data_IF_374315450767
#
_entry.id   IF_374315450767
#
_cell.length_a   1.000
_cell.length_b   1.000
_cell.length_c   1.000
_cell.angle_alpha   90.00
_cell.angle_beta   90.00
_cell.angle_gamma   90.00
#
_symmetry.space_group_name_H-M   'P 1'
#
loop_
_entity.id
_entity.type
_entity.pdbx_description
1 polymer ?
#
# COMPACT_ATOMS: atom_id res chain seq x y z
N UNK A 1 15.04 -0.74 26.19
CA UNK A 1 13.78 -0.80 26.51
C UNK A 1 13.10 -1.42 25.13
N UNK A 2 12.56 -2.70 25.35
CA UNK A 2 11.70 -3.52 24.43
C UNK A 2 10.56 -3.29 24.36
N UNK A 3 9.86 -3.63 22.77
CA UNK A 3 8.74 -3.95 22.40
C UNK A 3 8.05 -4.25 23.58
N UNK A 4 6.46 -3.47 23.58
CA UNK A 4 5.63 -3.84 24.49
C UNK A 4 4.52 -5.33 24.28
N UNK A 5 4.24 -6.26 25.43
CA UNK A 5 3.94 -7.60 24.92
C UNK A 5 2.64 -7.24 23.73
N UNK A 6 1.47 -6.09 23.65
CA UNK A 6 0.79 -5.86 22.72
C UNK A 6 1.13 -5.39 21.49
N UNK A 7 2.57 -4.79 21.23
CA UNK A 7 2.86 -4.19 20.35
C UNK A 7 3.53 -5.94 19.66
N UNK A 8 4.19 -6.79 20.46
CA UNK A 8 4.52 -7.83 19.78
C UNK A 8 3.36 -8.70 19.36
N UNK A 9 2.47 -8.98 20.33
CA UNK A 9 1.33 -9.30 19.73
C UNK A 9 0.65 -8.94 18.66
N UNK A 10 0.12 -8.11 18.37
CA UNK A 10 0.23 -7.07 17.09
C UNK A 10 0.73 -7.84 16.01
N UNK A 11 2.15 -7.57 16.02
CA UNK A 11 3.01 -7.66 14.91
C UNK A 11 3.06 -9.01 14.62
N UNK A 12 3.44 -10.49 15.55
CA UNK A 12 3.49 -11.20 15.63
C UNK A 12 2.42 -11.66 14.86
N UNK A 13 1.14 -11.38 14.68
CA UNK A 13 -0.21 -11.96 14.17
C UNK A 13 -0.17 -11.68 12.46
N UNK A 14 -0.05 -10.38 12.67
CA UNK A 14 -0.03 -9.90 11.18
C UNK A 14 1.07 -10.26 10.31
N UNK A 15 2.51 -10.53 10.79
CA UNK A 15 3.77 -10.81 10.25
C UNK A 15 3.38 -12.51 9.57
N UNK A 16 2.84 -13.01 11.07
CA UNK A 16 2.01 -14.91 10.93
C UNK A 16 1.53 -14.81 10.05
N UNK A 17 0.51 -14.28 9.75
CA UNK A 17 -0.70 -14.25 8.63
C UNK A 17 0.21 -14.13 7.16
N UNK A 18 0.79 -12.95 7.25
CA UNK A 18 0.89 -12.58 6.03
C UNK A 18 2.26 -13.84 5.60
N UNK A 19 2.86 -14.67 6.36
CA UNK A 19 4.21 -16.03 5.98
C UNK A 19 2.97 -16.73 5.78
N UNK A 20 2.08 -16.89 6.71
CA UNK A 20 1.12 -18.20 6.83
C UNK A 20 0.70 -18.32 4.66
N UNK A 21 -0.09 -17.02 4.57
CA UNK A 21 -0.36 -16.83 2.96
C UNK A 21 0.28 -17.15 2.01
N UNK A 22 2.04 -16.83 2.23
CA UNK A 22 3.39 -16.70 1.42
C UNK A 22 3.00 -18.41 1.43
N UNK A 23 3.23 -19.42 2.33
CA UNK A 23 3.86 -20.96 2.65
C UNK A 23 2.52 -21.24 2.02
N UNK A 24 1.38 -21.05 2.20
CA UNK A 24 -0.02 -21.78 1.35
C UNK A 24 0.43 -21.36 -0.11
N UNK A 25 0.58 -20.43 -0.46
CA UNK A 25 0.31 -20.05 -1.95
C UNK A 25 1.80 -21.17 -2.53
N UNK A 26 2.99 -21.03 -1.81
CA UNK A 26 3.94 -21.75 -2.41
C UNK A 26 3.51 -23.32 -2.16
N UNK A 27 2.64 -23.84 -1.43
CA UNK A 27 2.34 -25.45 -1.29
C UNK A 27 1.30 -25.05 -1.86
N UNK A 28 0.71 -24.67 -2.68
CA UNK A 28 -0.48 -24.93 -3.46
C UNK A 28 0.10 -25.43 -5.06
N UNK A 29 1.61 -24.19 -5.11
CA UNK A 29 1.68 -24.21 -6.95
C UNK A 29 2.40 -25.29 -6.61
N UNK A 30 3.61 -25.55 -5.59
CA UNK A 30 4.59 -26.72 -5.95
C UNK A 30 3.53 -28.18 -5.11
N UNK A 31 2.09 -28.23 -5.05
CA UNK A 31 1.49 -29.38 -4.91
C UNK A 31 2.20 -29.79 -3.60
N UNK A 32 2.84 -29.21 -2.48
CA UNK A 32 3.67 -29.97 -1.59
C UNK A 32 2.54 -29.26 -0.33
N UNK A 33 2.62 -30.29 0.86
CA UNK A 33 2.42 -29.35 2.38
C UNK A 33 3.05 -28.03 2.59
N UNK A 34 2.76 -27.42 3.39
CA UNK A 34 3.18 -26.03 3.90
C UNK A 34 4.67 -26.61 4.74
N UNK A 35 4.37 -27.33 5.26
CA UNK A 35 5.51 -27.48 6.58
C UNK A 35 6.71 -27.93 5.49
N UNK A 36 6.51 -28.41 4.19
CA UNK A 36 7.78 -28.86 3.35
C UNK A 36 7.95 -27.82 2.54
N UNK A 37 7.62 -26.47 2.43
CA UNK A 37 8.12 -25.59 2.17
C UNK A 37 8.80 -25.01 3.03
N UNK A 38 8.82 -24.78 4.38
CA UNK A 38 9.21 -24.41 5.63
C UNK A 38 9.12 -25.05 6.92
N UNK A 39 10.35 -25.67 7.13
CA UNK A 39 9.75 -26.92 8.19
C UNK A 39 10.50 -26.57 9.65
N UNK A 40 10.25 -25.62 9.58
CA UNK A 40 11.00 -24.52 10.76
C UNK A 40 12.37 -24.78 10.61
N UNK A 41 13.16 -23.89 11.25
CA UNK A 41 15.01 -23.30 11.36
C UNK A 41 15.32 -24.77 11.39
N UNK A 42 15.26 -25.61 12.87
CA UNK A 42 15.79 -26.66 12.99
C UNK A 42 16.18 -27.81 11.64
N UNK A 43 14.92 -27.95 11.71
CA UNK A 43 14.52 -29.24 10.62
C UNK A 43 14.91 -28.92 9.45
N UNK A 44 14.88 -27.49 9.00
CA UNK A 44 15.72 -27.16 8.04
C UNK A 44 17.00 -27.22 7.63
N UNK A 45 18.14 -26.76 8.78
CA UNK A 45 19.32 -27.26 9.48
C UNK A 45 20.02 -29.12 9.26
N UNK A 46 19.03 -29.61 9.93
CA UNK A 46 18.88 -31.25 9.66
C UNK A 46 18.80 -31.40 8.50
N UNK A 47 17.91 -31.20 7.29
CA UNK A 47 17.85 -31.46 5.86
C UNK A 47 18.97 -30.84 4.80
N UNK A 48 19.45 -29.65 5.21
CA UNK A 48 20.93 -29.28 4.67
C UNK A 48 21.78 -29.93 5.05
N UNK A 49 22.09 -30.24 6.77
CA UNK A 49 23.48 -31.22 6.99
C UNK A 49 23.33 -32.60 6.21
N UNK A 50 22.17 -33.22 5.61
CA UNK A 50 21.91 -34.44 4.93
C UNK A 50 22.63 -34.67 3.83
N UNK A 51 22.68 -32.83 2.82
CA UNK A 51 23.28 -32.72 1.63
C UNK A 51 24.27 -32.25 1.37
N UNK A 52 25.17 -32.22 2.98
CA UNK A 52 26.61 -31.13 3.09
C UNK A 52 26.07 -29.83 2.72
N UNK A 53 25.23 -29.17 3.19
CA UNK A 53 25.09 -27.71 3.22
C UNK A 53 25.06 -27.47 1.21
N UNK A 54 24.54 -28.31 0.52
CA UNK A 54 24.32 -28.21 -0.72
C UNK A 54 22.92 -27.76 -0.98
N UNK A 55 22.69 -26.24 -1.02
CA UNK A 55 21.16 -25.68 -0.73
C UNK A 55 20.51 -25.76 -2.32
N UNK A 56 21.40 -25.78 -3.29
CA UNK A 56 20.71 -26.30 -4.67
C UNK A 56 19.82 -27.60 -4.62
N UNK A 57 20.68 -28.98 -4.23
CA UNK A 57 20.17 -29.99 -3.87
C UNK A 57 18.87 -30.14 -3.17
N UNK A 58 18.88 -29.31 -1.88
CA UNK A 58 17.69 -29.49 -0.74
C UNK A 58 16.86 -28.67 -1.51
N UNK A 59 17.04 -27.92 -2.11
CA UNK A 59 15.92 -27.49 -3.04
C UNK A 59 15.15 -28.11 -3.96
N UNK A 60 15.80 -28.87 -4.47
CA UNK A 60 15.38 -29.93 -5.63
C UNK A 60 14.91 -31.61 -4.71
N UNK A 61 14.98 -31.72 -3.72
CA UNK A 61 15.22 -32.72 -3.10
C UNK A 61 13.62 -32.45 -2.46
N UNK A 62 13.56 -31.65 -2.05
CA UNK A 62 12.22 -30.71 -1.01
C UNK A 62 11.14 -30.36 -2.28
N UNK A 63 11.48 -30.38 -3.50
CA UNK A 63 10.10 -30.11 -4.79
C UNK A 63 10.21 -28.57 -4.95
N UNK A 64 11.17 -27.74 -4.02
CA UNK A 64 10.48 -26.23 -4.21
C UNK A 64 11.04 -26.35 -5.72
N UNK A 65 11.68 -26.64 -6.28
CA UNK A 65 12.36 -26.90 -7.68
C UNK A 65 12.01 -27.95 -8.58
N UNK A 66 12.25 -27.62 -9.60
CA UNK A 66 11.54 -28.75 -10.63
C UNK A 66 13.24 -29.35 -11.21
N UNK A 67 14.34 -28.70 -11.35
CA UNK A 67 15.39 -29.14 -11.94
C UNK A 67 16.65 -28.18 -11.40
N UNK A 68 17.63 -28.54 -11.56
CA UNK A 68 19.16 -27.93 -11.30
C UNK A 68 19.79 -27.54 -12.56
N UNK A 69 19.88 -26.61 -13.54
CA UNK A 69 20.10 -26.79 -14.34
C UNK A 69 20.99 -25.39 -14.32
N UNK A 70 22.16 -25.22 -15.62
CA UNK A 70 22.98 -23.45 -15.83
C UNK A 70 22.35 -22.79 -16.74
N UNK A 71 22.40 -21.61 -17.03
CA UNK A 71 22.02 -20.59 -18.08
C UNK A 71 22.34 -21.49 -18.98
N UNK A 72 23.51 -22.27 -19.35
CA UNK A 72 23.33 -22.72 -20.78
C UNK A 72 22.29 -24.17 -21.44
N UNK A 73 22.42 -24.61 -20.57
CA UNK A 73 20.79 -25.70 -20.38
C UNK A 73 19.50 -25.16 -20.41
N UNK A 74 19.42 -24.28 -19.44
CA UNK A 74 18.24 -23.36 -19.79
C UNK A 74 18.13 -22.63 -21.44
N UNK A 75 19.05 -22.33 -21.80
CA UNK A 75 19.08 -21.53 -23.15
C UNK A 75 18.82 -23.01 -24.01
N UNK A 76 19.13 -24.07 -24.04
CA UNK A 76 18.92 -25.31 -25.05
C UNK A 76 17.65 -25.67 -24.88
N UNK A 77 17.03 -25.91 -23.54
CA UNK A 77 15.89 -26.28 -23.19
C UNK A 77 14.85 -25.13 -24.30
N UNK A 78 14.91 -23.69 -23.77
CA UNK A 78 14.30 -22.91 -24.20
C UNK A 78 14.09 -22.68 -25.91
N UNK A 79 15.63 -23.30 -26.13
CA UNK A 79 15.71 -23.16 -27.58
C UNK A 79 14.92 -24.30 -28.18
N UNK A 80 14.95 -25.27 -27.96
CA UNK A 80 14.22 -26.17 -28.00
C UNK A 80 12.54 -26.42 -28.59
N UNK A 81 12.40 -25.50 -27.10
CA UNK A 81 10.63 -25.80 -26.99
C UNK A 81 10.04 -24.19 -28.22
N UNK A 82 11.29 -23.10 -27.86
CA UNK A 82 10.59 -21.52 -29.02
C UNK A 82 11.43 -21.49 -30.01
N UNK A 83 12.23 -22.36 -30.23
CA UNK A 83 13.65 -22.42 -31.93
C UNK A 83 14.47 -21.12 -31.64
N UNK A 84 15.60 -21.13 -32.07
CA UNK A 84 16.48 -19.62 -32.57
C UNK A 84 16.14 -19.06 -32.95
N UNK A 85 16.15 -17.77 -32.63
CA UNK A 85 16.28 -16.74 -33.23
C UNK A 85 17.91 -16.02 -34.08
N UNK A 86 18.45 -16.06 -35.03
CA UNK A 86 19.38 -15.87 -35.30
C UNK A 86 19.78 -13.83 -35.30
N UNK A 87 18.84 -13.57 -35.01
CA UNK A 87 18.57 -11.71 -35.14
C UNK A 87 19.56 -11.61 -33.49
N UNK A 88 19.13 -12.18 -32.68
CA UNK A 88 19.38 -11.73 -31.16
C UNK A 88 20.30 -12.35 -30.69
N UNK A 89 20.51 -13.99 -30.91
CA UNK A 89 21.56 -14.59 -30.86
C UNK A 89 20.97 -15.83 -29.98
N UNK A 90 19.99 -15.69 -29.54
CA UNK A 90 19.19 -16.60 -28.32
C UNK A 90 17.81 -17.24 -28.88
N UNK A 91 17.23 -18.03 -27.84
CA UNK A 91 15.99 -18.10 -27.58
C UNK A 91 14.80 -17.18 -28.30
N UNK A 92 13.92 -17.72 -29.42
CA UNK A 92 12.93 -16.81 -29.35
C UNK A 92 12.01 -16.45 -28.57
N UNK A 93 12.36 -15.00 -27.88
CA UNK A 93 11.63 -14.38 -27.14
C UNK A 93 11.40 -13.22 -26.95
N UNK A 94 10.51 -12.60 -26.22
CA UNK A 94 10.30 -11.47 -26.45
C UNK A 94 10.35 -10.65 -25.28
N UNK A 95 10.96 -9.45 -24.87
CA UNK A 95 11.11 -8.79 -23.71
C UNK A 95 9.64 -8.19 -22.80
N UNK A 96 9.36 -8.64 -22.06
CA UNK A 96 8.11 -8.23 -20.91
C UNK A 96 7.61 -6.60 -21.51
N UNK A 97 9.57 -6.31 -21.31
CA UNK A 97 9.55 -4.50 -21.49
C UNK A 97 9.32 -3.80 -22.85
N UNK A 98 9.36 -4.52 -23.52
CA UNK A 98 9.12 -4.60 -25.37
C UNK A 98 7.84 -5.02 -25.88
N UNK A 99 7.24 -5.74 -25.09
CA UNK A 99 5.51 -6.22 -25.33
C UNK A 99 4.53 -5.60 -25.18
N UNK A 100 4.57 -5.32 -26.60
CA UNK A 100 3.38 -4.07 -26.51
C UNK A 100 1.92 -4.90 -26.78
N UNK A 101 1.37 -4.91 -26.30
CA UNK A 101 -0.48 -5.16 -26.08
C UNK A 101 -0.97 -4.95 -27.65
N UNK A 102 -1.37 -5.30 -28.22
CA UNK A 102 -2.34 -4.25 -29.18
C UNK A 102 -3.83 -4.09 -28.32
N UNK A 103 -3.33 -2.53 -28.55
CA UNK A 103 -4.42 -2.02 -27.89
C UNK A 103 -5.63 -1.85 -28.99
N UNK A 104 -7.11 -2.26 -28.88
CA UNK A 104 -8.05 -2.28 -29.60
C UNK A 104 -8.05 -0.85 -30.12
N UNK A 105 -8.43 -0.56 -31.30
CA UNK A 105 -8.71 0.39 -31.40
C UNK A 105 -9.65 1.13 -31.00
N UNK A 106 -9.52 2.71 -30.65
CA UNK A 106 -10.56 3.08 -29.38
C UNK A 106 -12.11 3.04 -30.57
N UNK A 107 -13.00 2.15 -29.83
CA UNK A 107 -13.78 1.97 -30.53
C UNK A 107 -15.12 2.58 -29.68
N UNK A 108 -15.01 3.75 -28.70
CA UNK A 108 -16.21 4.26 -28.19
C UNK A 108 -16.01 3.82 -26.81
N UNK A 109 -16.56 3.65 -26.02
CA UNK A 109 -16.57 3.21 -23.85
C UNK A 109 -15.86 2.90 -23.25
N UNK A 110 -14.88 3.33 -22.14
CA UNK A 110 -13.70 3.21 -21.54
C UNK A 110 -14.25 3.19 -20.28
N UNK A 111 -13.32 2.69 -19.64
CA UNK A 111 -12.97 2.88 -18.03
C UNK A 111 -11.91 3.55 -17.96
N UNK A 112 -11.93 4.44 -17.03
CA UNK A 112 -10.80 5.41 -16.20
C UNK A 112 -10.13 4.58 -15.38
N UNK A 113 -9.05 4.49 -15.41
CA UNK A 113 -8.16 3.50 -14.51
C UNK A 113 -7.12 5.20 -13.67
N UNK A 114 -7.18 5.21 -12.39
CA UNK A 114 -6.37 6.17 -11.79
C UNK A 114 -5.56 5.40 -10.84
N UNK A 115 -4.34 5.86 -10.55
CA UNK A 115 -3.56 5.11 -9.57
C UNK A 115 -3.28 6.36 -8.56
N UNK A 116 -3.29 5.31 -6.88
CA UNK A 116 -3.02 6.11 -6.17
C UNK A 116 -1.97 5.15 -5.58
N UNK A 117 -0.80 5.62 -5.84
CA UNK A 117 0.43 4.73 -5.45
C UNK A 117 1.11 5.69 -4.22
N UNK A 118 1.34 5.34 -2.84
CA UNK A 118 2.21 5.93 -2.13
C UNK A 118 1.25 6.80 -1.00
N UNK A 119 2.23 7.41 -0.63
CA UNK A 119 1.87 8.79 0.86
C UNK A 119 0.74 10.13 -0.03
N UNK A 120 -0.57 9.94 0.44
CA UNK A 120 -1.06 11.09 0.18
C UNK A 120 -0.97 12.54 1.00
N UNK A 121 -0.28 13.27 -0.03
CA UNK A 121 -0.03 14.86 0.00
C UNK A 121 -1.17 15.96 -0.21
N UNK A 122 -0.84 16.79 0.30
CA UNK A 122 -1.77 17.95 0.10
C UNK A 122 -1.44 18.84 -1.44
N UNK A 123 -1.50 19.45 -2.33
CA UNK A 123 -1.01 19.81 -3.81
C UNK A 123 -0.69 18.82 -4.88
N UNK A 124 -0.14 19.07 -5.89
CA UNK A 124 0.36 18.06 -6.93
C UNK A 124 1.04 17.14 -6.29
N UNK A 125 0.79 16.32 -7.52
CA UNK A 125 1.42 14.80 -7.26
C UNK A 125 3.34 15.36 -7.43
N UNK A 126 3.79 14.08 -6.40
CA UNK A 126 5.25 14.72 -6.59
C UNK A 126 5.94 13.18 -6.95
N UNK A 127 7.15 12.19 -7.56
CA UNK A 127 7.41 11.25 -7.28
C UNK A 127 7.46 10.31 -6.21
N UNK A 128 6.56 9.11 -6.37
CA UNK A 128 6.52 8.15 -4.84
C UNK A 128 5.38 8.90 -4.21
N UNK A 129 4.52 10.21 -4.71
CA UNK A 129 3.41 10.24 -3.56
C UNK A 129 2.38 10.31 -4.48
N UNK A 130 1.03 10.77 -3.68
CA UNK A 130 -0.28 11.02 -4.21
C UNK A 130 -0.53 12.18 -4.06
N UNK A 131 -0.96 13.25 -4.97
CA UNK A 131 -1.32 14.82 -4.79
C UNK A 131 -2.69 14.99 -5.09
N UNK A 132 -3.49 15.32 -3.77
CA UNK A 132 -4.37 15.34 -3.27
C UNK A 132 -5.10 15.70 -4.82
N UNK A 133 -4.61 17.10 -5.19
CA UNK A 133 -5.06 17.81 -6.14
C UNK A 133 -5.45 17.19 -7.59
N UNK A 134 -4.13 16.62 -7.74
CA UNK A 134 -3.55 15.84 -8.84
C UNK A 134 -4.84 15.20 -9.28
N UNK A 135 -4.66 13.79 -8.33
CA UNK A 135 -5.60 12.75 -8.31
C UNK A 135 -7.22 13.52 -8.11
N UNK A 136 -7.71 14.35 -7.71
CA UNK A 136 -8.79 14.75 -8.24
C UNK A 136 -8.90 15.54 -9.26
N UNK A 137 -8.03 15.92 -9.92
CA UNK A 137 -8.25 16.68 -11.50
C UNK A 137 -8.64 15.44 -12.06
N UNK A 138 -7.60 14.26 -12.13
CA UNK A 138 -7.98 12.82 -13.04
C UNK A 138 -8.97 12.15 -13.10
N UNK A 139 -10.11 12.30 -11.46
CA UNK A 139 -11.40 11.65 -11.42
C UNK A 139 -12.40 12.52 -12.08
N UNK A 140 -11.98 13.65 -11.95
CA UNK A 140 -12.72 15.00 -12.22
C UNK A 140 -12.79 14.64 -13.72
N UNK A 141 -11.80 14.80 -14.62
CA UNK A 141 -11.37 14.38 -15.94
C UNK A 141 -12.57 13.03 -16.15
N UNK A 142 -11.92 11.88 -15.76
CA UNK A 142 -12.62 10.66 -16.00
C UNK A 142 -14.50 10.91 -15.46
N UNK A 143 -14.85 11.59 -14.79
CA UNK A 143 -16.39 11.96 -14.72
C UNK A 143 -17.07 12.72 -15.38
N UNK A 144 -16.27 13.59 -16.46
CA UNK A 144 -17.14 14.72 -17.12
C UNK A 144 -16.75 14.20 -18.77
N UNK A 145 -15.66 13.07 -18.90
CA UNK A 145 -15.91 12.34 -20.15
C UNK A 145 -16.97 11.77 -20.60
N UNK A 146 -17.72 11.67 -21.31
CA UNK A 146 -18.73 11.05 -22.15
C UNK A 146 -18.84 9.11 -22.52
N UNK A 147 -17.38 9.44 -22.16
CA UNK A 147 -16.72 7.71 -22.65
C UNK A 147 -16.38 7.15 -22.22
N UNK A 148 -15.83 7.33 -21.09
CA UNK A 148 -15.82 7.03 -19.64
C UNK A 148 -16.92 6.94 -18.50
N UNK A 149 -17.17 5.49 -18.82
CA UNK A 149 -18.30 4.59 -17.99
C UNK A 149 -18.36 4.49 -16.89
N UNK A 150 -17.33 4.10 -16.26
CA UNK A 150 -16.72 3.75 -14.71
C UNK A 150 -15.37 4.36 -14.56
N UNK A 151 -15.23 4.24 -13.51
CA UNK A 151 -14.11 4.53 -12.58
C UNK A 151 -13.14 3.45 -11.86
N UNK A 152 -11.89 2.75 -11.94
CA UNK A 152 -11.48 2.08 -11.22
C UNK A 152 -10.36 2.88 -10.18
N UNK A 153 -10.67 2.88 -9.33
CA UNK A 153 -9.21 3.31 -8.18
C UNK A 153 -8.52 2.57 -7.69
N UNK A 154 -7.06 2.35 -8.22
CA UNK A 154 -5.87 1.40 -7.91
C UNK A 154 -5.57 2.22 -6.73
N UNK A 155 -5.58 1.54 -5.12
CA UNK A 155 -4.96 2.13 -4.14
C UNK A 155 -3.72 1.09 -3.77
N UNK A 156 -2.75 1.50 -3.80
CA UNK A 156 -1.11 1.39 -2.89
C UNK A 156 -0.81 2.49 -1.99
N UNK A 157 -1.57 2.56 -1.07
CA UNK A 157 -0.99 3.72 0.06
C UNK A 157 -1.25 3.86 1.34
N UNK A 158 0.11 4.16 2.40
CA UNK A 158 -0.41 3.99 3.54
C UNK A 158 -1.18 5.10 4.33
N UNK A 159 -2.15 6.18 3.47
CA UNK A 159 -2.48 6.97 3.81
C UNK A 159 -1.67 8.57 3.75
N UNK A 160 -2.07 8.92 4.47
CA UNK A 160 -1.55 10.78 4.45
C UNK A 160 -2.40 11.79 5.14
N UNK A 161 -2.56 12.73 4.50
CA UNK A 161 -2.89 14.56 4.15
C UNK A 161 -4.58 13.79 4.76
N UNK A 162 -5.33 14.22 5.86
CA UNK A 162 -6.77 14.03 5.41
C UNK A 162 -7.65 14.86 4.52
N UNK A 163 -7.01 16.44 4.44
CA UNK A 163 -7.28 16.89 3.55
C UNK A 163 -7.34 16.91 2.06
N UNK A 164 -5.99 16.27 1.84
CA UNK A 164 -5.76 15.67 0.88
C UNK A 164 -6.80 14.58 0.19
N UNK A 165 -6.82 13.82 1.23
CA UNK A 165 -8.14 12.38 1.23
C UNK A 165 -9.31 12.83 0.81
N UNK A 166 -10.06 13.58 1.42
CA UNK A 166 -11.18 14.33 1.59
C UNK A 166 -11.19 15.14 0.06
N UNK A 167 -10.25 15.65 -0.18
CA UNK A 167 -10.81 16.15 -2.14
C UNK A 167 -10.91 14.92 -2.59
N UNK A 168 -9.88 13.93 -2.30
CA UNK A 168 -9.87 12.58 -3.35
C UNK A 168 -11.27 12.33 -3.06
N UNK A 169 -11.48 12.11 -2.19
CA UNK A 169 -12.63 11.67 -2.06
C UNK A 169 -14.24 11.93 -1.99
N UNK A 170 -14.17 13.19 -2.20
CA UNK A 170 -15.52 14.08 -2.76
C UNK A 170 -15.79 13.55 -4.36
N UNK A 171 -14.25 13.78 -4.85
CA UNK A 171 -14.46 13.99 -6.31
C UNK A 171 -14.81 12.28 -7.06
N UNK A 172 -14.60 11.18 -6.30
CA UNK A 172 -14.98 9.93 -6.19
C UNK A 172 -16.39 9.68 -5.54
N UNK A 173 -16.67 10.46 -4.95
CA UNK A 173 -18.35 10.59 -4.60
C UNK A 173 -19.22 11.18 -5.44
N UNK A 174 -18.52 12.57 -6.25
CA UNK A 174 -19.26 13.06 -7.05
C UNK A 174 -19.49 12.42 -8.56
N UNK A 175 -18.36 11.58 -8.94
CA UNK A 175 -18.46 10.72 -9.83
C UNK A 175 -19.45 9.70 -9.84
N UNK A 176 -19.73 9.55 -8.58
CA UNK A 176 -20.59 8.17 -8.18
C UNK A 176 -22.10 8.52 -8.48
N UNK A 177 -22.50 9.92 -8.18
CA UNK A 177 -23.56 10.66 -7.81
C UNK A 177 -23.95 10.93 -9.54
N UNK A 178 -22.99 11.13 -9.91
CA UNK A 178 -23.12 11.37 -11.69
C UNK A 178 -23.47 10.03 -12.63
N UNK A 179 -23.98 9.10 -11.67
CA UNK A 179 -23.72 7.81 -12.56
C UNK A 179 -23.22 6.76 -13.06
N UNK A 180 -21.42 7.45 -12.81
CA UNK A 180 -20.48 6.47 -12.54
C UNK A 180 -19.90 5.49 -11.92
N UNK A 181 -19.90 3.64 -11.89
CA UNK A 181 -19.78 2.98 -10.80
C UNK A 181 -18.76 3.61 -10.68
N UNK A 182 -17.86 3.37 -9.66
CA UNK A 182 -16.62 3.68 -8.77
C UNK A 182 -16.30 2.15 -8.16
N UNK A 183 -14.86 1.53 -8.36
CA UNK A 183 -14.79 0.47 -8.18
C UNK A 183 -13.24 0.91 -7.50
N UNK A 184 -12.92 0.30 -6.00
CA UNK A 184 -11.62 0.34 -5.80
C UNK A 184 -10.90 -0.88 -5.63
N UNK A 185 -9.49 -0.92 -6.49
CA UNK A 185 -8.39 -1.67 -6.45
C UNK A 185 -7.59 -1.91 -5.31
N UNK A 186 -7.67 -2.57 -3.98
CA UNK A 186 -6.61 -2.30 -3.20
C UNK A 186 -5.39 -2.99 -3.47
N UNK A 187 -4.14 -2.67 -3.65
CA UNK A 187 -2.66 -2.89 -3.39
C UNK A 187 -2.07 -4.35 -2.53
N UNK A 188 -1.02 -3.48 -2.05
CA UNK A 188 -0.43 -4.06 -1.16
C UNK A 188 -0.70 -3.58 0.22
N UNK A 189 -1.01 -2.09 0.32
CA UNK A 189 -1.71 -1.41 1.38
C UNK A 189 -2.58 -0.73 0.76
N UNK A 190 -3.79 -0.33 1.33
CA UNK A 190 -4.76 0.87 1.59
C UNK A 190 -5.06 1.26 3.33
N UNK A 191 -4.26 1.97 3.76
CA UNK A 191 -4.50 2.15 4.87
C UNK A 191 -4.55 3.21 4.84
N UNK A 192 -5.93 3.49 6.17
CA UNK A 192 -5.76 5.41 6.78
C UNK A 192 -6.25 5.87 5.35
N UNK A 193 -5.64 7.35 4.96
CA UNK A 193 -6.21 8.06 4.12
C UNK A 193 -6.54 7.22 2.77
N UNK A 194 -5.64 6.40 2.55
CA UNK A 194 -5.45 5.46 1.52
C UNK A 194 -7.20 4.23 1.65
N UNK A 195 -7.92 4.41 3.12
CA UNK A 195 -8.92 3.48 3.11
C UNK A 195 -9.93 4.34 3.35
N UNK A 196 -9.42 6.02 3.58
CA UNK A 196 -10.64 6.88 3.74
C UNK A 196 -10.95 7.57 2.19
N UNK A 197 -9.76 7.31 0.95
CA UNK A 197 -10.41 7.87 -0.13
C UNK A 197 -11.57 6.25 -0.82
N UNK A 198 -11.26 5.19 -0.20
CA UNK A 198 -11.67 3.98 -0.74
C UNK A 198 -13.16 3.92 -0.63
N UNK A 199 -13.98 4.65 0.45
CA UNK A 199 -14.86 4.87 0.89
C UNK A 199 -16.15 4.99 0.11
N UNK A 200 -16.27 5.93 -0.73
CA UNK A 200 -17.19 5.72 -1.59
C UNK A 200 -17.51 5.15 -3.09
N UNK A 201 -16.52 3.70 -3.09
CA UNK A 201 -16.66 2.94 -3.99
C UNK A 201 -17.87 2.25 -3.86
N UNK A 202 -18.33 1.78 -5.17
CA UNK A 202 -19.77 0.62 -5.41
C UNK A 202 -18.89 -0.35 -4.91
N UNK A 203 -17.77 -0.73 -4.92
CA UNK A 203 -17.03 -1.82 -4.75
C UNK A 203 -15.64 -2.04 -4.49
N UNK A 204 -15.35 -2.73 -3.36
CA UNK A 204 -13.71 -2.94 -3.01
C UNK A 204 -13.08 -4.01 -2.69
N UNK A 205 -12.25 -4.40 -3.98
CA UNK A 205 -11.54 -5.64 -4.32
C UNK A 205 -10.39 -5.08 -3.07
N UNK A 206 -9.69 -6.24 -2.54
CA UNK A 206 -8.19 -6.63 -1.97
C UNK A 206 -7.72 -8.17 -1.90
N UNK A 207 -6.76 -7.97 -1.84
CA UNK A 207 -6.14 -9.71 -1.95
C UNK A 207 -6.15 -9.74 -0.30
N UNK A 208 -5.93 -10.73 0.17
CA UNK A 208 -5.33 -11.65 1.48
C UNK A 208 -4.26 -11.07 2.18
N UNK A 209 -3.56 -11.23 1.26
CA UNK A 209 -1.96 -9.91 2.25
C UNK A 209 -2.27 -8.52 2.11
N UNK A 210 -3.38 -8.15 1.64
CA UNK A 210 -3.48 -6.67 1.77
C UNK A 210 -3.70 -6.06 3.28
N UNK A 211 -2.92 -4.79 3.51
CA UNK A 211 -2.81 -4.11 4.70
C UNK A 211 -3.89 -3.29 4.33
N UNK A 212 -4.93 -2.85 5.37
CA UNK A 212 -5.86 -1.68 5.05
C UNK A 212 -6.62 -1.86 6.33
N UNK A 213 -7.46 -0.91 6.12
CA UNK A 213 -8.15 0.00 7.74
C UNK A 213 -7.09 0.97 8.27
N UNK A 214 -6.57 0.92 9.28
CA UNK A 214 -6.28 1.59 10.15
C UNK A 214 -6.77 2.83 10.04
N UNK A 215 -8.57 2.90 10.92
CA UNK A 215 -9.48 3.80 10.44
C UNK A 215 -9.26 4.81 11.39
N UNK A 216 -8.32 5.64 11.68
CA UNK A 216 -7.65 6.26 13.01
C UNK A 216 -7.20 7.50 12.24
N UNK A 217 -6.79 8.54 13.48
CA UNK A 217 -6.23 9.87 12.84
C UNK A 217 -5.28 10.49 14.31
N UNK A 218 -4.17 10.71 13.53
CA UNK A 218 -2.98 11.37 14.85
C UNK A 218 -2.53 12.38 14.28
N UNK A 219 -2.12 13.69 14.85
CA UNK A 219 -1.52 14.00 15.01
C UNK A 219 0.21 14.34 15.82
N UNK A 220 0.92 14.31 15.34
CA UNK A 220 2.81 14.56 16.36
C UNK A 220 2.87 15.79 16.25
N UNK A 221 3.46 16.36 17.34
CA UNK A 221 4.20 17.66 17.52
C UNK A 221 5.49 17.25 18.30
N UNK A 222 6.07 17.89 17.81
CA UNK A 222 7.59 17.61 18.42
C UNK A 222 8.21 18.78 18.81
N UNK A 223 8.48 18.91 20.16
CA UNK A 223 8.94 20.04 21.02
C UNK A 223 10.48 19.99 21.73
N UNK A 224 11.44 21.07 21.49
CA UNK A 224 12.59 20.82 21.58
C UNK A 224 13.54 21.91 22.81
N UNK A 225 12.06 22.36 23.31
CA UNK A 225 12.52 23.18 24.85
C UNK A 225 13.32 22.71 25.87
N UNK A 226 13.28 21.29 26.03
CA UNK A 226 13.75 20.91 27.33
C UNK A 226 15.34 20.34 26.46
N UNK A 227 15.31 20.19 25.60
CA UNK A 227 16.66 19.62 24.84
C UNK A 227 17.43 21.27 24.63
N UNK A 228 16.73 22.11 24.33
CA UNK A 228 17.77 23.76 24.73
C UNK A 228 18.13 23.88 26.01
N UNK A 229 16.86 23.47 26.81
CA UNK A 229 17.60 24.48 28.35
C UNK A 229 18.50 23.40 28.44
N UNK A 230 19.37 21.86 28.24
CA UNK A 230 19.91 21.11 28.57
C UNK A 230 21.28 21.91 28.10
N UNK A 231 21.40 22.74 27.07
CA UNK A 231 22.21 23.37 26.75
C UNK A 231 22.65 25.09 26.91
N UNK A 232 21.44 25.26 27.73
CA UNK A 232 21.49 26.89 28.08
C UNK A 232 21.30 27.69 27.00
N UNK A 233 20.65 27.06 25.89
CA UNK A 233 19.30 27.89 24.97
C UNK A 233 17.82 28.65 25.35
N UNK A 234 17.65 29.40 25.31
CA UNK A 234 16.18 30.30 25.74
C UNK A 234 15.90 30.98 25.23
N UNK A 235 14.80 30.43 24.08
CA UNK A 235 14.08 31.41 23.71
C UNK A 235 13.05 32.53 23.74
N UNK A 236 12.86 33.43 23.85
CA UNK A 236 11.52 34.16 24.31
C UNK A 236 11.10 35.06 22.91
N UNK A 237 9.71 35.73 22.81
CA UNK A 237 9.50 36.27 21.87
C UNK A 237 8.10 36.57 22.81
N UNK A 238 7.24 38.07 21.77
CA UNK A 238 5.86 38.95 22.09
C UNK A 238 5.04 38.10 21.04
N UNK A 239 3.60 37.92 21.21
CA UNK A 239 2.73 36.99 20.27
C UNK A 239 1.60 38.12 21.14
N UNK A 240 0.82 37.94 19.73
CA UNK A 240 -0.81 38.89 20.28
C UNK A 240 -1.76 37.97 20.72
N UNK A 241 -1.17 36.36 20.52
CA UNK A 241 -2.34 35.40 21.45
C UNK A 241 -1.15 34.21 21.29
N UNK A 242 -1.31 33.40 22.51
CA UNK A 242 -0.52 31.90 22.43
C UNK A 242 -1.19 31.53 20.92
N UNK A 243 -1.75 31.65 20.14
CA UNK A 243 -1.78 30.91 18.95
C UNK A 243 -1.25 31.32 18.07
N UNK A 244 -0.51 32.81 18.39
CA UNK A 244 0.52 33.33 17.15
C UNK A 244 2.36 32.53 17.91
N UNK A 245 2.38 32.35 18.80
CA UNK A 245 3.39 31.59 19.99
C UNK A 245 3.46 30.37 19.46
N UNK A 246 2.93 29.63 18.94
CA UNK A 246 3.62 28.24 17.91
C UNK A 246 4.95 28.12 17.57
N UNK A 247 5.83 27.58 18.52
CA UNK A 247 7.20 27.19 18.12
C UNK A 247 7.34 25.78 18.69
N UNK A 248 8.42 25.46 17.70
CA UNK A 248 9.29 24.14 18.15
C UNK A 248 10.24 24.74 19.52
N UNK A 249 10.54 25.47 19.68
CA UNK A 249 11.38 25.88 21.12
C UNK A 249 11.08 26.18 22.12
N UNK A 250 9.53 25.81 21.94
CA UNK A 250 8.34 26.36 23.25
C UNK A 250 7.55 25.34 23.81
N UNK A 251 7.56 25.19 24.98
CA UNK A 251 6.36 24.40 24.69
C UNK A 251 4.76 24.87 24.42
N UNK A 252 4.48 24.02 23.98
CA UNK A 252 3.00 23.89 22.68
C UNK A 252 1.94 24.73 24.06
N UNK A 253 1.20 25.79 24.00
CA UNK A 253 0.12 26.47 24.79
C UNK A 253 -0.51 25.52 25.16
N UNK A 254 -1.57 25.43 26.20
CA UNK A 254 -2.45 24.02 26.62
C UNK A 254 -4.14 24.76 25.65
N UNK A 255 -3.92 25.90 25.42
CA UNK A 255 -5.46 26.02 24.26
C UNK A 255 -4.80 25.75 23.30
N UNK A 256 -3.99 25.82 22.40
CA UNK A 256 -3.36 25.17 21.18
C UNK A 256 -3.64 23.47 21.38
N UNK A 257 -2.96 23.17 22.33
CA UNK A 257 -3.06 21.48 22.69
C UNK A 257 -4.72 20.90 22.58
N UNK A 258 -5.47 22.10 22.95
CA UNK A 258 -6.83 21.44 23.21
C UNK A 258 -7.42 21.44 22.29
N UNK A 259 -7.44 22.70 21.12
CA UNK A 259 -7.77 22.49 19.70
C UNK A 259 -7.23 21.71 18.69
N UNK A 260 -5.98 21.53 18.85
CA UNK A 260 -5.77 20.10 18.22
C UNK A 260 -6.33 18.92 18.69
N UNK A 261 -6.32 18.54 19.70
CA UNK A 261 -7.19 17.66 20.59
C UNK A 261 -8.71 17.54 19.39
N UNK A 262 -8.94 18.17 19.76
CA UNK A 262 -10.86 19.04 19.33
C UNK A 262 -10.63 18.24 17.75
N UNK A 263 -9.84 18.74 16.82
CA UNK A 263 -9.64 18.99 15.91
C UNK A 263 -9.76 16.69 15.53
N UNK A 264 -8.22 16.69 16.06
CA UNK A 264 -8.38 15.09 15.80
C UNK A 264 -9.30 14.47 16.16
N UNK A 265 -10.21 14.85 17.60
CA UNK A 265 -11.57 13.88 17.74
C UNK A 265 -12.80 13.81 16.70
N UNK A 266 -12.36 15.39 16.22
CA UNK A 266 -13.78 15.41 14.86
C UNK A 266 -13.33 14.64 13.94
N UNK A 267 -12.10 15.05 13.54
CA UNK A 267 -11.77 14.08 12.00
C UNK A 267 -11.75 12.50 12.13
N UNK A 268 -11.86 12.24 13.57
CA UNK A 268 -11.83 10.71 14.00
C UNK A 268 -13.09 10.27 13.79
N UNK A 269 -13.82 11.04 14.25
CA UNK A 269 -15.78 10.92 14.50
C UNK A 269 -15.79 10.85 12.73
N UNK A 270 -15.49 11.79 12.47
CA UNK A 270 -15.40 11.48 10.67
C UNK A 270 -15.69 11.00 10.03
N UNK A 271 -14.32 10.21 10.58
CA UNK A 271 -13.50 8.96 9.07
C UNK A 271 -14.53 7.56 9.85
N UNK A 272 -14.60 7.59 11.03
CA UNK A 272 -15.57 6.00 11.60
C UNK A 272 -16.81 5.85 10.91
N UNK A 273 -17.48 7.28 10.89
CA UNK A 273 -18.70 7.39 10.56
C UNK A 273 -18.87 7.52 9.07
N UNK A 274 -18.12 7.95 8.17
CA UNK A 274 -17.94 7.65 6.71
C UNK A 274 -17.50 6.02 6.20
N UNK A 275 -16.75 5.45 7.06
CA UNK A 275 -16.41 4.00 6.94
C UNK A 275 -17.73 3.45 7.21
N UNK A 276 -18.60 3.49 8.30
CA UNK A 276 -19.82 3.06 8.96
C UNK A 276 -20.80 3.09 7.69
N UNK A 277 -21.28 4.35 6.92
CA UNK A 277 -22.49 4.76 6.39
C UNK A 277 -21.38 3.77 4.98
N UNK A 278 -20.02 3.87 4.16
CA UNK A 278 -19.79 2.97 3.09
C UNK A 278 -20.25 1.46 3.59
N UNK A 279 -20.39 0.90 4.53
CA UNK A 279 -20.22 -0.72 4.86
C UNK A 279 -21.46 -0.72 5.35
N UNK A 280 -22.14 -0.05 5.66
CA UNK A 280 -24.09 -0.21 6.39
C UNK A 280 -23.75 -0.67 7.11
N UNK A 281 -22.84 -0.15 8.61
CA UNK A 281 -22.54 -0.57 9.87
C UNK A 281 -23.02 0.38 10.53
N UNK A 282 -22.44 0.06 12.23
CA UNK A 282 -22.20 1.03 13.22
C UNK A 282 -21.12 1.40 13.19
N UNK A 283 -20.78 2.72 13.68
CA UNK A 283 -19.25 3.81 14.13
C UNK A 283 -18.58 2.41 15.14
N UNK A 284 -19.47 1.42 16.10
CA UNK A 284 -18.83 0.96 17.00
C UNK A 284 -18.54 -0.33 16.70
#
# INVERSE_FOLDING_TARGET
DDMSPAAREADSRWIGELWQNYLDTVAANRQIPAQQVFPGAQAMLDGLTKVDGDTAKYALDNKLVDALASSAEVEKMLTKQFGWSKADKNYRAVSYYDYSLKTPADTGDSIGVIFANGAIMDGEETPGNVGGDTTAAQIREARLDPKVKAIVLRVNSPGGSVSASEVIRAELAAAKAAGKPVVVSMGGMAASGGYWISTPASYIVANPSTLTGSIGIFGVINTVENSLDSIGVHTDGVATSPLADISITKALPPEVQQMMQLSIENGYKRFITLVADARKTTPE
#
